data_IF_217647760198
#
_entry.id   IF_217647760198
#
_cell.length_a   1.000
_cell.length_b   1.000
_cell.length_c   1.000
_cell.angle_alpha   90.00
_cell.angle_beta   90.00
_cell.angle_gamma   90.00
#
_symmetry.space_group_name_H-M   'P 1'
#
loop_
_entity.id
_entity.type
_entity.pdbx_description
1 polymer ?
#
# COMPACT_ATOMS: atom_id res chain seq x y z
N UNK A 1 -8.95 -31.19 4.36
CA UNK A 1 -8.19 -30.88 3.45
C UNK A 1 -8.91 -30.11 2.40
N UNK A 2 -9.58 -28.35 2.91
CA UNK A 2 -10.75 -27.75 1.46
C UNK A 2 -9.63 -27.36 0.66
N UNK A 3 -9.27 -27.27 -0.42
CA UNK A 3 -8.68 -26.18 -1.25
C UNK A 3 -9.28 -25.12 -1.59
N UNK A 4 -8.17 -24.07 -0.50
CA UNK A 4 -8.98 -22.84 -1.07
C UNK A 4 -8.74 -22.06 -2.42
N UNK A 5 -9.50 -22.46 -3.05
CA UNK A 5 -9.46 -21.40 -4.85
C UNK A 5 -9.44 -20.42 -4.30
N UNK A 6 -8.19 -20.01 -5.08
CA UNK A 6 -7.77 -18.53 -5.24
C UNK A 6 -9.02 -17.66 -6.19
N UNK A 7 -9.32 -16.24 -5.56
CA UNK A 7 -10.30 -15.58 -6.46
C UNK A 7 -9.55 -15.65 -7.98
N UNK A 8 -10.42 -15.77 -8.48
CA UNK A 8 -10.09 -16.08 -9.92
C UNK A 8 -9.54 -13.94 -10.49
N UNK A 9 -8.60 -14.32 -10.90
CA UNK A 9 -7.96 -12.94 -11.58
C UNK A 9 -8.38 -13.27 -12.55
N UNK A 10 -10.25 -12.57 -13.03
CA UNK A 10 -11.35 -12.30 -13.46
C UNK A 10 -10.25 -10.93 -14.69
N UNK A 11 -9.70 -11.18 -15.82
CA UNK A 11 -9.89 -10.01 -16.65
C UNK A 11 -10.60 -9.90 -17.09
N UNK A 12 -11.11 -8.74 -16.35
CA UNK A 12 -12.17 -7.73 -16.79
C UNK A 12 -11.48 -6.53 -18.07
N UNK A 13 -11.84 -6.78 -19.35
CA UNK A 13 -11.84 -5.67 -20.00
C UNK A 13 -11.69 -4.57 -19.18
N UNK A 14 -10.58 -3.69 -20.19
CA UNK A 14 -10.60 -2.15 -20.32
C UNK A 14 -9.88 -1.63 -20.38
N UNK A 15 -8.78 -1.19 -21.57
CA UNK A 15 -7.95 -0.26 -22.13
C UNK A 15 -7.12 1.03 -21.11
N UNK A 16 -7.80 0.97 -19.81
CA UNK A 16 -7.20 1.79 -18.65
C UNK A 16 -6.26 0.93 -17.89
N UNK A 17 -4.38 1.94 -17.82
CA UNK A 17 -3.47 1.24 -16.98
C UNK A 17 -4.04 0.77 -15.76
N UNK A 18 -3.27 -0.15 -14.93
CA UNK A 18 -3.38 0.39 -13.34
C UNK A 18 -2.79 0.84 -12.96
N UNK A 19 -3.48 1.40 -11.65
CA UNK A 19 -2.85 2.40 -10.74
C UNK A 19 -1.55 2.30 -10.28
N UNK A 20 -1.00 0.69 -9.89
CA UNK A 20 0.20 0.53 -10.26
C UNK A 20 1.10 0.84 -11.49
N UNK A 21 0.35 0.76 -12.67
CA UNK A 21 1.51 1.32 -13.62
C UNK A 21 1.45 2.66 -14.13
N UNK A 22 0.15 3.60 -13.59
CA UNK A 22 0.18 5.14 -13.63
C UNK A 22 1.60 5.81 -12.85
N UNK A 23 1.07 4.91 -11.46
CA UNK A 23 2.41 5.23 -10.39
C UNK A 23 4.11 5.16 -10.77
N UNK A 24 3.93 4.13 -11.54
CA UNK A 24 5.22 3.48 -12.03
C UNK A 24 5.30 4.88 -12.93
N UNK A 25 4.98 5.14 -13.77
CA UNK A 25 4.82 6.23 -14.78
C UNK A 25 5.24 7.39 -14.33
N UNK A 26 4.17 7.87 -13.66
CA UNK A 26 3.92 9.32 -12.94
C UNK A 26 5.44 9.28 -12.08
N UNK A 27 6.19 8.40 -11.59
CA UNK A 27 7.61 8.44 -10.42
C UNK A 27 8.79 8.76 -11.86
N UNK A 28 8.63 7.97 -13.15
CA UNK A 28 10.00 7.74 -14.07
C UNK A 28 9.62 8.99 -14.98
N UNK A 29 8.85 9.66 -15.06
CA UNK A 29 8.41 10.72 -16.19
C UNK A 29 8.86 11.86 -15.28
N UNK A 30 8.49 11.83 -13.73
CA UNK A 30 8.90 13.45 -13.34
C UNK A 30 10.64 13.28 -12.69
N UNK A 31 11.01 12.05 -12.59
CA UNK A 31 12.38 11.80 -12.38
C UNK A 31 13.59 12.10 -13.49
N UNK A 32 12.68 11.92 -15.02
CA UNK A 32 13.61 11.68 -16.06
C UNK A 32 14.92 10.71 -16.22
N UNK A 33 15.85 11.23 -16.46
CA UNK A 33 17.10 10.67 -16.75
C UNK A 33 17.87 10.23 -15.10
N UNK A 34 17.14 11.47 -14.08
CA UNK A 34 17.92 10.65 -12.98
C UNK A 34 17.44 8.95 -12.65
N UNK A 35 16.03 8.86 -13.27
CA UNK A 35 15.69 7.56 -12.99
C UNK A 35 16.70 6.59 -13.10
N UNK A 36 17.08 6.85 -14.26
CA UNK A 36 18.51 5.36 -15.05
C UNK A 36 19.66 5.46 -14.39
N UNK A 37 19.85 6.62 -13.37
CA UNK A 37 21.17 6.72 -12.75
C UNK A 37 21.34 5.68 -11.15
N UNK A 38 19.80 6.33 -10.73
CA UNK A 38 19.71 5.93 -9.68
C UNK A 38 19.69 4.24 -9.49
N UNK A 39 20.77 3.25 -8.37
CA UNK A 39 20.75 2.08 -8.25
C UNK A 39 20.71 1.51 -6.66
N UNK A 40 19.77 0.56 -6.40
CA UNK A 40 20.03 -0.02 -5.06
C UNK A 40 21.09 -0.07 -4.20
N UNK A 41 20.89 0.53 -3.09
CA UNK A 41 22.80 0.30 -2.26
C UNK A 41 22.18 -1.16 -0.91
N UNK A 42 20.94 -0.75 -0.80
CA UNK A 42 20.67 -1.73 0.37
C UNK A 42 19.34 -2.19 0.03
N UNK A 43 18.93 -3.55 0.84
CA UNK A 43 17.03 -4.08 0.42
C UNK A 43 17.48 -4.68 1.35
N UNK A 44 16.55 -5.09 2.53
CA UNK A 44 15.96 -6.22 3.36
C UNK A 44 14.87 -6.27 2.98
N UNK A 45 14.39 -7.28 3.21
CA UNK A 45 12.84 -8.03 3.29
C UNK A 45 13.23 -8.64 4.31
N UNK A 46 12.41 -8.02 5.37
CA UNK A 46 12.04 -7.89 6.96
C UNK A 46 10.86 -8.49 6.59
N UNK A 47 10.60 -9.41 8.28
CA UNK A 47 9.03 -10.11 8.45
C UNK A 47 7.94 -9.17 8.06
N UNK A 48 8.30 -7.97 8.74
CA UNK A 48 6.85 -7.39 8.43
C UNK A 48 6.90 -6.41 7.01
N UNK A 49 8.09 -6.04 7.12
CA UNK A 49 8.44 -4.56 6.32
C UNK A 49 9.85 -5.18 5.00
N UNK A 50 9.46 -5.01 3.93
CA UNK A 50 10.67 -4.73 2.77
C UNK A 50 11.03 -3.42 2.45
N UNK A 51 12.35 -3.13 3.48
CA UNK A 51 12.87 -1.47 3.08
C UNK A 51 14.20 -1.64 2.03
N UNK A 52 14.20 -0.71 1.56
CA UNK A 52 15.53 -0.26 0.53
C UNK A 52 15.72 0.89 1.35
N UNK A 53 17.45 1.51 0.24
CA UNK A 53 18.35 2.35 0.14
C UNK A 53 18.55 2.39 -1.03
N UNK A 54 18.46 3.66 -1.83
CA UNK A 54 18.38 4.05 -3.29
C UNK A 54 20.39 4.74 -2.98
N UNK A 55 20.91 5.16 -4.11
CA UNK A 55 22.52 5.33 -4.03
C UNK A 55 22.66 6.60 -3.54
N UNK A 56 21.33 7.15 -3.99
CA UNK A 56 20.81 8.83 -3.88
C UNK A 56 21.03 9.01 -1.98
N UNK A 57 20.93 7.95 -1.02
CA UNK A 57 20.32 7.82 0.41
C UNK A 57 19.67 7.83 0.82
N UNK A 58 18.04 7.90 -0.57
CA UNK A 58 17.28 7.96 0.00
C UNK A 58 16.38 6.30 0.28
N UNK A 59 15.65 6.52 1.04
CA UNK A 59 14.61 5.01 1.73
C UNK A 59 13.40 5.00 0.93
N UNK A 60 12.68 3.63 1.03
CA UNK A 60 11.77 3.40 0.64
C UNK A 60 11.13 2.09 1.82
N UNK A 61 9.87 2.06 2.06
CA UNK A 61 9.24 1.29 2.68
C UNK A 61 8.01 0.77 2.04
N UNK A 62 7.89 -1.40 2.07
CA UNK A 62 6.40 -1.63 1.79
C UNK A 62 5.98 -3.05 2.92
N UNK A 63 5.22 -3.03 3.05
CA UNK A 63 4.47 -4.05 3.78
C UNK A 63 4.91 -5.54 3.17
N UNK A 64 5.86 -6.42 3.58
CA UNK A 64 6.39 -7.56 3.45
C UNK A 64 5.08 -8.47 2.95
N UNK A 65 4.64 -8.77 2.41
CA UNK A 65 3.17 -9.98 2.32
C UNK A 65 3.55 -11.50 2.75
N UNK A 66 3.80 -11.69 4.26
CA UNK A 66 4.26 -12.37 4.81
C UNK A 66 3.42 -13.89 4.64
N UNK A 67 1.84 -13.56 4.50
CA UNK A 67 1.09 -14.67 4.31
C UNK A 67 1.12 -15.24 2.90
N UNK A 68 1.91 -14.66 1.70
CA UNK A 68 2.52 -15.85 0.96
C UNK A 68 3.54 -16.07 0.66
N UNK A 69 4.38 -15.95 1.78
CA UNK A 69 5.55 -16.52 1.85
C UNK A 69 5.85 -18.01 1.88
N UNK A 70 5.00 -18.43 3.12
CA UNK A 70 4.92 -20.39 3.49
C UNK A 70 4.97 -21.44 2.38
N UNK A 71 4.76 -21.00 0.91
CA UNK A 71 5.19 -21.68 -0.14
C UNK A 71 6.29 -21.28 -0.65
N UNK A 72 7.38 -19.74 -0.19
CA UNK A 72 7.72 -19.81 -0.67
C UNK A 72 9.33 -20.35 -0.21
N UNK A 73 8.97 -20.90 1.09
CA UNK A 73 10.15 -21.14 2.40
C UNK A 73 10.65 -22.45 2.22
N UNK A 74 9.39 -23.49 1.47
CA UNK A 74 9.82 -25.14 1.78
C UNK A 74 9.86 -25.67 0.56
N UNK A 75 10.70 -25.07 -0.68
CA UNK A 75 11.81 -25.88 -1.56
C UNK A 75 12.68 -24.82 -2.23
N UNK A 76 13.62 -24.99 -2.71
CA UNK A 76 14.73 -24.62 -3.44
C UNK A 76 13.87 -24.20 -4.59
N UNK A 77 12.74 -24.77 -5.72
CA UNK A 77 12.09 -24.26 -6.76
C UNK A 77 11.78 -22.74 -5.80
N UNK A 78 11.24 -22.14 -4.81
CA UNK A 78 10.60 -21.39 -4.27
C UNK A 78 11.48 -20.28 -4.58
N UNK A 79 12.57 -20.38 -4.78
CA UNK A 79 13.84 -18.98 -5.17
C UNK A 79 13.26 -18.57 -5.95
N UNK A 80 12.83 -19.02 -7.11
CA UNK A 80 11.70 -17.87 -8.09
C UNK A 80 11.00 -16.85 -7.68
N UNK A 81 10.67 -17.38 -6.32
CA UNK A 81 9.59 -16.13 -5.83
C UNK A 81 10.13 -15.19 -4.89
N UNK A 82 11.94 -15.02 -4.71
CA UNK A 82 12.41 -14.54 -4.18
C UNK A 82 13.06 -13.31 -5.40
N UNK A 83 13.56 -12.00 -4.73
CA UNK A 83 14.46 -11.32 -6.32
C UNK A 83 15.50 -11.21 -6.06
N UNK A 84 16.23 -12.14 -6.54
CA UNK A 84 17.70 -12.29 -6.86
C UNK A 84 18.43 -12.31 -5.85
N UNK A 85 18.33 -13.04 -4.46
CA UNK A 85 19.09 -12.97 -3.47
C UNK A 85 20.54 -12.92 -3.79
N UNK A 86 21.45 -11.68 -2.92
CA UNK A 86 22.74 -11.23 -3.09
C UNK A 86 23.26 -10.85 -4.70
N UNK A 87 22.26 -10.14 -5.05
CA UNK A 87 22.36 -9.79 -6.03
C UNK A 87 21.43 -8.68 -6.19
N UNK A 88 20.93 -7.84 -5.31
CA UNK A 88 20.12 -6.66 -5.20
C UNK A 88 20.78 -5.51 -5.38
N UNK A 89 21.81 -5.41 -4.09
CA UNK A 89 22.54 -4.41 -4.66
C UNK A 89 23.58 -4.09 -5.71
N UNK A 90 23.40 -2.32 -6.13
CA UNK A 90 24.41 -1.98 -7.46
C UNK A 90 22.83 -2.36 -8.76
N UNK A 91 21.82 -3.25 -8.41
CA UNK A 91 20.73 -2.75 -9.01
C UNK A 91 20.29 -1.75 -10.07
N UNK A 92 20.10 -0.78 -10.99
CA UNK A 92 19.47 -0.32 -11.24
C UNK A 92 17.71 0.25 -11.19
N UNK A 93 17.44 1.13 -10.06
CA UNK A 93 16.16 0.94 -9.33
C UNK A 93 14.78 0.60 -10.88
N UNK A 94 15.30 1.65 -11.66
CA UNK A 94 14.36 1.35 -12.68
C UNK A 94 14.07 -0.14 -13.52
N UNK A 95 14.90 -1.21 -12.97
CA UNK A 95 15.01 -2.34 -13.45
C UNK A 95 14.26 -3.42 -12.65
N UNK A 96 14.48 -2.95 -11.51
CA UNK A 96 13.62 -3.26 -9.89
C UNK A 96 11.62 -3.22 -9.89
N UNK A 97 11.52 -2.07 -10.90
CA UNK A 97 10.25 -1.97 -10.85
C UNK A 97 9.85 -2.72 -12.46
N UNK A 98 10.48 -3.26 -13.07
CA UNK A 98 9.74 -4.34 -13.57
C UNK A 98 9.47 -5.30 -13.18
N UNK A 99 9.29 -5.72 -11.83
CA UNK A 99 9.30 -6.60 -10.80
C UNK A 99 7.84 -6.46 -10.21
N UNK A 100 7.01 -5.19 -10.53
CA UNK A 100 5.80 -4.77 -10.00
C UNK A 100 4.77 -5.24 -10.85
N UNK A 101 5.28 -5.60 -11.72
CA UNK A 101 3.73 -6.47 -13.08
C UNK A 101 4.08 -8.16 -12.62
N UNK A 102 4.63 -8.47 -11.83
CA UNK A 102 5.17 -10.12 -11.53
C UNK A 102 3.88 -10.66 -10.98
N UNK A 103 3.89 -12.00 -10.81
CA UNK A 103 3.12 -12.94 -9.49
C UNK A 103 3.41 -13.17 -8.08
N UNK A 104 5.05 -12.67 -8.06
CA UNK A 104 5.65 -12.95 -7.10
C UNK A 104 5.18 -11.86 -6.02
N UNK A 105 4.31 -11.78 -4.95
CA UNK A 105 3.98 -11.06 -4.10
C UNK A 105 5.73 -10.42 -3.77
N UNK A 106 6.64 -10.85 -3.14
CA UNK A 106 7.90 -10.76 -3.05
C UNK A 106 8.73 -9.62 -3.60
N UNK A 107 8.66 -10.51 -4.72
CA UNK A 107 9.48 -9.44 -5.84
C UNK A 107 8.44 -8.14 -6.22
N UNK A 108 7.51 -7.77 -5.97
CA UNK A 108 6.41 -6.59 -6.07
C UNK A 108 6.50 -6.32 -5.14
N UNK A 109 6.74 -6.54 -3.73
CA UNK A 109 6.84 -6.02 -2.51
C UNK A 109 7.96 -5.17 -2.61
N UNK A 110 9.25 -5.27 -3.38
CA UNK A 110 10.65 -4.73 -3.28
C UNK A 110 10.51 -4.17 -4.30
N UNK A 111 10.00 -4.07 -5.46
CA UNK A 111 9.75 -3.00 -6.18
C UNK A 111 8.73 -2.18 -5.69
N UNK A 112 7.47 -2.09 -4.95
CA UNK A 112 6.86 -1.07 -4.54
C UNK A 112 7.85 -0.36 -3.25
N UNK A 113 8.38 -0.97 -2.59
CA UNK A 113 9.43 0.08 -1.87
C UNK A 113 10.56 0.54 -2.66
N UNK A 114 11.10 0.28 -3.82
CA UNK A 114 11.73 0.77 -4.71
C UNK A 114 10.85 2.25 -4.98
N UNK A 115 9.59 1.85 -5.49
CA UNK A 115 8.76 2.80 -6.23
C UNK A 115 8.40 3.84 -5.16
N UNK A 116 8.53 3.73 -3.88
CA UNK A 116 8.47 4.53 -2.77
C UNK A 116 9.37 5.10 -2.55
N UNK A 117 10.70 4.35 -2.40
CA UNK A 117 12.37 5.33 -2.36
C UNK A 117 12.27 6.73 -3.34
N UNK A 118 11.89 6.12 -4.64
CA UNK A 118 12.59 6.95 -6.17
C UNK A 118 11.10 8.33 -5.62
N UNK A 119 9.78 8.04 -5.37
CA UNK A 119 8.78 9.00 -4.87
C UNK A 119 9.25 9.77 -4.11
N UNK A 120 9.91 9.15 -2.88
CA UNK A 120 10.43 10.29 -1.58
C UNK A 120 11.57 11.08 -2.20
N UNK A 121 12.30 10.59 -3.55
CA UNK A 121 13.49 11.84 -3.95
C UNK A 121 12.76 12.49 -4.80
N UNK A 122 11.65 12.31 -5.27
CA UNK A 122 10.65 13.00 -6.24
C UNK A 122 10.25 14.29 -4.53
N UNK A 123 9.69 13.62 -3.76
CA UNK A 123 9.40 14.47 -2.36
C UNK A 123 10.13 15.15 -2.05
N UNK A 124 11.32 14.85 -1.68
CA UNK A 124 12.69 15.97 -1.14
C UNK A 124 13.33 16.93 -2.47
N UNK A 125 13.11 16.93 -3.47
CA UNK A 125 13.68 17.45 -4.81
C UNK A 125 12.31 18.83 -4.99
N UNK A 126 11.00 18.37 -5.02
CA UNK A 126 9.90 18.72 -5.44
C UNK A 126 8.96 19.25 -4.34
N UNK A 127 8.65 19.03 -3.11
CA UNK A 127 8.08 18.93 -2.07
C UNK A 127 6.69 18.43 -2.26
N UNK A 128 5.63 17.95 -1.77
CA UNK A 128 4.19 17.50 -1.18
C UNK A 128 3.68 17.00 -2.80
N UNK A 129 2.95 16.34 -3.28
CA UNK A 129 2.72 16.03 -4.62
C UNK A 129 1.03 17.59 -4.74
N UNK A 130 1.75 18.22 -5.96
CA UNK A 130 0.76 19.28 -5.99
C UNK A 130 -1.02 18.91 -6.15
N UNK A 131 -1.67 20.10 -5.44
CA UNK A 131 -2.81 20.24 -5.14
C UNK A 131 -3.61 19.12 -3.92
N UNK A 132 -2.01 18.46 -3.26
CA UNK A 132 -2.57 17.99 -2.05
C UNK A 132 -2.38 19.03 -0.91
N UNK A 133 -3.11 18.81 -0.10
CA UNK A 133 -3.25 19.26 1.61
C UNK A 133 -2.52 18.08 2.48
N UNK A 134 -1.17 18.58 3.27
CA UNK A 134 -0.94 17.83 4.39
C UNK A 134 -2.00 17.82 5.43
N UNK A 135 -2.35 17.27 5.77
CA UNK A 135 -3.61 16.84 7.18
C UNK A 135 -2.68 16.44 7.92
N UNK A 136 -2.67 17.26 9.34
CA UNK A 136 -1.86 16.60 10.75
C UNK A 136 -2.64 15.14 11.41
N UNK A 137 -2.15 14.40 11.77
CA UNK A 137 -2.49 13.70 12.89
C UNK A 137 -2.46 12.61 11.66
N UNK A 138 -3.60 11.33 12.24
CA UNK A 138 -4.21 9.98 11.31
C UNK A 138 -4.89 10.20 10.41
N UNK A 139 -4.84 9.46 9.36
CA UNK A 139 -4.97 9.31 8.24
C UNK A 139 -6.73 9.06 8.37
N UNK A 140 -7.22 8.64 9.58
CA UNK A 140 -8.58 8.27 9.89
C UNK A 140 -8.80 9.60 10.44
N UNK A 141 -8.57 10.53 10.79
CA UNK A 141 -9.17 11.82 11.15
C UNK A 141 -9.64 12.88 10.30
N UNK A 142 -8.36 12.63 9.31
CA UNK A 142 -8.71 13.35 7.79
C UNK A 142 -9.89 13.05 6.70
N UNK A 143 -10.89 11.87 7.69
CA UNK A 143 -11.72 11.42 6.97
C UNK A 143 -13.28 12.06 7.55
N UNK A 144 -14.18 12.96 6.78
CA UNK A 144 -14.96 13.39 7.37
C UNK A 144 -16.36 12.24 7.60
N UNK A 145 -15.92 11.20 8.66
CA UNK A 145 -16.90 10.67 9.08
C UNK A 145 -18.26 11.55 9.83
N UNK A 146 -19.62 11.17 9.10
CA UNK A 146 -20.66 11.81 9.79
C UNK A 146 -21.39 10.41 10.56
N UNK A 147 -21.84 10.92 11.36
CA UNK A 147 -23.27 10.17 12.57
C UNK A 147 -23.61 9.26 11.44
N UNK A 148 -24.19 7.98 11.60
CA UNK A 148 -24.64 6.63 10.66
C UNK A 148 -24.18 6.68 9.38
N UNK A 149 -22.98 6.66 8.99
CA UNK A 149 -22.82 7.14 7.66
C UNK A 149 -21.72 5.11 7.55
N UNK A 150 -21.95 4.71 6.53
CA UNK A 150 -21.56 3.43 6.30
C UNK A 150 -19.97 3.15 5.82
N UNK A 151 -19.15 2.68 6.46
CA UNK A 151 -17.79 2.48 7.08
C UNK A 151 -17.02 1.30 6.57
N UNK A 152 -16.51 0.83 5.19
CA UNK A 152 -16.17 -0.57 4.89
C UNK A 152 -14.52 -0.56 4.89
N UNK A 153 -14.05 -0.97 5.57
CA UNK A 153 -12.73 -1.32 5.83
C UNK A 153 -11.80 -2.55 5.29
N UNK A 154 -11.08 -2.22 4.26
CA UNK A 154 -10.36 -3.75 3.51
C UNK A 154 -9.53 -4.02 4.17
N UNK A 155 -8.96 -5.07 5.14
CA UNK A 155 -8.01 -5.09 5.98
C UNK A 155 -8.02 -4.75 7.32
N UNK A 156 -7.80 -5.16 8.90
CA UNK A 156 -7.72 -5.05 9.71
C UNK A 156 -7.53 -4.00 10.04
N UNK A 157 -7.42 -2.98 10.74
CA UNK A 157 -7.30 -1.85 11.38
C UNK A 157 -7.77 -1.80 12.83
N UNK A 158 -7.22 -2.24 13.60
CA UNK A 158 -7.58 -2.40 14.73
C UNK A 158 -8.03 -1.20 15.64
N UNK A 159 -7.02 0.18 15.60
CA UNK A 159 -7.54 1.28 16.23
C UNK A 159 -8.55 2.18 15.70
N UNK A 160 -8.80 1.87 14.23
CA UNK A 160 -9.82 2.60 13.58
C UNK A 160 -11.25 1.72 13.92
N UNK A 161 -11.22 0.11 13.86
CA UNK A 161 -12.11 -0.39 14.13
C UNK A 161 -12.66 0.12 15.81
N UNK A 162 -11.81 0.25 16.77
CA UNK A 162 -12.10 0.92 18.09
C UNK A 162 -12.81 2.16 18.15
N UNK A 163 -12.24 2.94 17.29
CA UNK A 163 -12.64 4.19 17.55
C UNK A 163 -14.46 4.17 16.59
N UNK A 164 -14.50 3.39 15.75
CA UNK A 164 -15.80 3.22 15.11
C UNK A 164 -16.83 2.53 15.91
N UNK A 165 -16.57 1.61 16.69
CA UNK A 165 -17.05 1.03 17.60
C UNK A 165 -17.56 1.78 18.93
N UNK A 166 -16.44 2.93 19.33
CA UNK A 166 -16.50 3.51 20.20
C UNK A 166 -17.55 4.68 20.11
N UNK A 167 -18.26 5.04 18.29
CA UNK A 167 -18.90 6.40 18.01
C UNK A 167 -19.94 5.18 17.47
N UNK A 168 -20.37 4.15 17.61
CA UNK A 168 -21.51 3.38 17.32
C UNK A 168 -21.74 3.37 15.55
N UNK A 169 -20.93 3.20 15.09
CA UNK A 169 -20.61 4.01 13.53
C UNK A 169 -20.68 2.25 12.97
N UNK A 170 -21.85 2.40 12.05
CA UNK A 170 -21.78 1.01 11.46
C UNK A 170 -21.03 0.86 10.41
N UNK A 171 -20.25 -0.25 10.42
CA UNK A 171 -18.67 -0.91 9.91
C UNK A 171 -18.86 -1.89 9.20
N UNK A 172 -17.89 -2.55 8.02
CA UNK A 172 -17.88 -3.60 8.04
C UNK A 172 -16.34 -4.01 7.55
N UNK A 173 -15.50 -5.16 8.18
CA UNK A 173 -13.90 -5.74 7.69
C UNK A 173 -14.65 -6.45 6.99
N UNK A 174 -13.78 -6.67 5.76
CA UNK A 174 -13.66 -7.06 4.54
C UNK A 174 -12.09 -7.64 4.72
N UNK A 175 -12.20 -8.93 4.84
CA UNK A 175 -10.78 -9.33 5.29
C UNK A 175 -10.82 -11.10 4.79
N UNK A 176 -9.55 -11.13 4.35
CA UNK A 176 -9.42 -12.35 3.68
C UNK A 176 -9.08 -14.25 4.54
N UNK A 177 -8.29 -13.30 6.05
CA UNK A 177 -8.21 -14.17 6.96
C UNK A 177 -8.65 -13.92 8.08
N UNK A 178 -9.98 -14.74 8.63
CA UNK A 178 -10.45 -14.21 9.54
C UNK A 178 -9.67 -14.12 10.89
N UNK A 179 -8.75 -15.26 10.71
CA UNK A 179 -8.03 -15.36 11.91
C UNK A 179 -6.94 -14.13 12.42
N UNK A 180 -7.35 -12.94 11.69
CA UNK A 180 -6.60 -11.58 11.79
C UNK A 180 -7.37 -11.02 12.81
N UNK A 181 -8.84 -11.23 12.92
CA UNK A 181 -9.74 -10.56 13.74
C UNK A 181 -9.60 -11.15 15.05
N UNK A 182 -10.10 -10.34 15.97
CA UNK A 182 -10.36 -10.77 17.28
C UNK A 182 -11.43 -11.42 17.45
N UNK A 183 -11.74 -11.98 18.40
CA UNK A 183 -13.56 -12.75 18.67
C UNK A 183 -14.59 -11.24 19.39
N UNK A 184 -14.10 -10.31 19.58
CA UNK A 184 -15.35 -8.97 19.44
C UNK A 184 -14.86 -7.93 18.41
N UNK A 185 -14.07 -8.71 17.07
CA UNK A 185 -14.47 -8.20 16.13
C UNK A 185 -15.02 -8.81 15.12
N UNK A 186 -15.08 -10.15 15.36
CA UNK A 186 -16.23 -11.07 14.33
C UNK A 186 -17.37 -10.78 13.86
N UNK A 187 -18.33 -9.88 15.07
CA UNK A 187 -19.38 -9.48 14.07
C UNK A 187 -19.43 -8.12 13.00
N UNK A 188 -18.15 -8.04 12.65
CA UNK A 188 -17.93 -6.87 11.59
C UNK A 188 -17.52 -7.68 10.38
N UNK A 189 -16.89 -8.51 10.87
CA UNK A 189 -15.99 -9.47 9.84
C UNK A 189 -17.11 -9.85 8.38
N UNK A 190 -16.87 -9.56 7.28
CA UNK A 190 -17.18 -10.19 6.21
C UNK A 190 -16.39 -11.09 4.92
N UNK A 191 -16.24 -12.03 4.56
CA UNK A 191 -15.17 -12.47 3.41
C UNK A 191 -15.48 -11.32 2.51
N UNK A 192 -13.98 -11.04 1.87
CA UNK A 192 -13.47 -10.27 0.69
C UNK A 192 -14.40 -10.57 -0.31
N UNK A 193 -15.18 -11.99 -0.90
CA UNK A 193 -15.90 -12.14 -1.29
C UNK A 193 -17.44 -11.08 -1.41
N UNK A 194 -17.29 -10.68 -0.50
CA UNK A 194 -18.62 -10.30 -0.62
C UNK A 194 -18.21 -7.92 -0.83
N UNK A 195 -17.45 -8.04 -1.31
CA UNK A 195 -16.85 -6.63 -2.07
C UNK A 195 -18.07 -6.00 -2.25
N UNK A 196 -18.58 -6.62 -3.65
CA UNK A 196 -19.75 -6.01 -4.60
C UNK A 196 -20.74 -6.22 -3.93
N UNK A 197 -21.36 -6.25 -2.89
CA UNK A 197 -22.64 -6.60 -2.05
C UNK A 197 -22.02 -4.85 -1.10
N UNK A 198 -21.07 -4.74 -0.12
CA UNK A 198 -20.47 -4.12 0.66
C UNK A 198 -20.52 -2.74 0.26
N UNK A 199 -19.32 -3.00 -0.95
CA UNK A 199 -18.67 -1.94 -1.59
C UNK A 199 -19.81 0.01 -2.17
N UNK A 200 -20.45 -0.56 -2.91
CA UNK A 200 -21.31 0.18 -3.43
C UNK A 200 -22.58 0.66 -2.75
N UNK A 201 -22.44 0.40 -1.16
CA UNK A 201 -23.32 1.14 -0.10
C UNK A 201 -22.28 1.41 0.76
N UNK A 202 -21.09 1.67 0.59
CA UNK A 202 -20.63 2.45 1.76
C UNK A 202 -20.37 3.71 1.28
N UNK A 203 -20.33 4.62 2.45
CA UNK A 203 -20.39 6.35 2.58
C UNK A 203 -18.52 6.85 2.51
N UNK A 204 -17.93 5.49 3.13
CA UNK A 204 -16.81 5.76 3.80
C UNK A 204 -16.00 4.25 3.07
N UNK A 205 -14.84 4.70 2.50
CA UNK A 205 -13.88 3.24 2.47
C UNK A 205 -12.40 3.58 3.01
N UNK A 206 -12.07 2.66 3.48
CA UNK A 206 -10.63 2.79 4.05
C UNK A 206 -9.83 1.38 3.42
N UNK A 207 -9.16 1.23 2.68
CA UNK A 207 -8.25 0.35 2.52
C UNK A 207 -6.63 0.13 3.04
N UNK A 208 -6.10 -1.10 3.07
CA UNK A 208 -4.44 -1.06 3.53
C UNK A 208 -3.91 -0.62 2.00
N UNK A 209 -2.65 -0.18 2.18
CA UNK A 209 -1.93 -0.27 1.01
C UNK A 209 -1.09 -1.64 0.42
N UNK A 210 -1.87 -2.51 0.90
CA UNK A 210 -1.51 -3.87 0.75
C UNK A 210 -2.05 -4.82 -0.26
N UNK A 211 -3.36 -3.63 -0.63
CA UNK A 211 -3.69 -4.10 -1.73
C UNK A 211 -3.30 -3.55 -3.17
N UNK A 212 -1.95 -3.08 -3.58
CA UNK A 212 -1.40 -2.56 -4.35
C UNK A 212 -0.65 -3.71 -4.86
N UNK A 213 -0.11 -4.66 -3.52
CA UNK A 213 0.71 -5.56 -3.65
C UNK A 213 -0.17 -6.99 -4.31
N UNK A 214 -1.10 -7.09 -3.94
CA UNK A 214 -2.07 -8.19 -4.17
C UNK A 214 -3.18 -8.07 -5.27
N UNK A 215 -2.88 -7.25 -6.07
CA UNK A 215 -3.46 -5.42 -7.46
C UNK A 215 -5.05 -5.95 -7.34
N UNK A 216 -5.59 -5.84 -6.10
CA UNK A 216 -6.86 -5.83 -5.75
C UNK A 216 -7.32 -4.37 -6.22
N UNK A 217 -6.67 -3.37 -5.67
CA UNK A 217 -7.10 -2.37 -5.49
C UNK A 217 -7.78 -1.47 -6.47
N UNK A 218 -7.67 -1.76 -7.26
CA UNK A 218 -8.27 -0.92 -9.11
C UNK A 218 -9.58 -1.96 -8.77
N UNK A 219 -10.20 -3.08 -8.58
CA UNK A 219 -11.16 -3.21 -8.57
C UNK A 219 -12.22 -2.82 -7.24
N UNK A 220 -11.49 -2.79 -6.26
CA UNK A 220 -12.47 -2.39 -5.02
C UNK A 220 -12.71 -0.92 -5.52
N UNK A 221 -11.62 -0.05 -5.77
CA UNK A 221 -12.12 1.16 -5.97
C UNK A 221 -13.29 1.62 -6.62
N UNK A 222 -13.21 0.83 -8.23
CA UNK A 222 -14.48 0.48 -9.04
C UNK A 222 -15.75 0.10 -8.57
N UNK A 223 -16.23 -0.56 -7.89
CA UNK A 223 -17.09 -0.96 -6.75
C UNK A 223 -17.67 0.22 -5.73
N UNK A 224 -16.86 1.52 -5.57
CA UNK A 224 -17.97 2.74 -5.05
C UNK A 224 -18.30 3.46 -5.46
N UNK A 225 -19.65 3.92 -5.07
CA UNK A 225 -20.78 4.37 -4.92
C UNK A 225 -19.91 6.44 -5.45
N UNK A 226 -20.07 7.06 -6.66
CA UNK A 226 -19.92 8.34 -6.98
C UNK A 226 -20.02 9.19 -5.31
N UNK A 227 -19.33 9.56 -4.95
CA UNK A 227 -18.98 10.73 -3.80
C UNK A 227 -18.76 10.18 -2.65
N UNK A 228 -18.36 8.75 -2.48
CA UNK A 228 -17.51 7.98 -1.38
C UNK A 228 -16.71 8.84 -1.46
N UNK A 229 -15.78 9.06 0.13
CA UNK A 229 -14.83 9.26 0.28
C UNK A 229 -14.21 8.02 0.58
N UNK A 230 -12.94 7.65 0.31
CA UNK A 230 -11.56 6.32 -0.10
C UNK A 230 -10.35 7.24 0.14
N UNK A 231 -9.65 6.21 1.35
CA UNK A 231 -8.47 6.19 1.95
C UNK A 231 -7.51 4.98 1.28
N UNK A 232 -7.01 5.33 0.76
CA UNK A 232 -5.37 4.19 0.93
C UNK A 232 -4.51 4.67 1.83
N UNK A 233 -4.33 3.76 2.82
CA UNK A 233 -3.54 3.77 4.01
C UNK A 233 -2.24 3.39 4.30
N UNK A 234 -0.91 2.94 4.35
CA UNK A 234 -0.15 2.13 4.81
C UNK A 234 1.29 1.93 4.72
N UNK A 235 2.14 1.41 4.44
CA UNK A 235 3.37 2.19 4.19
C UNK A 235 3.63 1.67 3.11
N UNK A 236 2.71 0.66 2.21
CA UNK A 236 2.95 0.34 0.32
C UNK A 236 2.22 1.28 -0.27
N UNK A 237 1.79 2.36 0.44
CA UNK A 237 0.84 3.61 -0.47
C UNK A 237 1.94 4.29 -1.35
N UNK A 238 2.07 4.60 -2.28
CA UNK A 238 3.31 5.83 -2.92
C UNK A 238 2.47 7.24 -2.96
N UNK A 239 3.45 8.07 -2.36
CA UNK A 239 3.02 9.06 -2.18
C UNK A 239 3.01 9.81 -3.57
N UNK A 240 2.50 9.66 -4.75
CA UNK A 240 2.06 10.70 -5.76
C UNK A 240 0.55 10.58 -6.13
N UNK A 241 0.00 11.75 -6.06
CA UNK A 241 -1.45 12.26 -5.84
C UNK A 241 -2.30 11.80 -7.17
N UNK A 242 -2.02 12.31 -8.24
CA UNK A 242 -2.78 12.17 -9.69
C UNK A 242 -3.37 10.74 -9.77
N UNK A 243 -2.79 9.86 -9.69
CA UNK A 243 -3.45 8.42 -10.33
C UNK A 243 -4.70 7.99 -9.48
N UNK A 244 -4.24 8.41 -7.99
CA UNK A 244 -4.87 8.30 -6.89
C UNK A 244 -6.39 9.01 -7.07
N UNK A 245 -6.09 10.63 -7.65
CA UNK A 245 -7.26 11.72 -7.72
C UNK A 245 -8.05 10.61 -9.03
N UNK A 246 -7.38 10.57 -9.69
CA UNK A 246 -8.49 9.70 -11.07
C UNK A 246 -9.22 9.02 -10.70
N UNK A 247 -8.63 8.01 -9.58
CA UNK A 247 -9.68 7.16 -9.03
C UNK A 247 -10.77 7.25 -7.57
N UNK A 248 -10.81 8.58 -7.62
CA UNK A 248 -11.69 8.83 -6.54
C UNK A 248 -11.46 8.67 -5.34
N UNK A 249 -9.72 8.57 -5.25
CA UNK A 249 -9.16 8.63 -3.80
C UNK A 249 -9.07 9.67 -3.31
N UNK A 250 -9.62 10.27 -1.96
CA UNK A 250 -9.43 11.32 -1.45
C UNK A 250 -8.86 11.42 -0.22
N UNK A 251 -8.21 10.61 0.59
CA UNK A 251 -7.22 10.56 1.29
C UNK A 251 -6.17 9.44 1.36
N UNK A 252 -4.78 9.81 1.20
CA UNK A 252 -3.94 9.03 0.93
C UNK A 252 -2.56 9.21 2.44
N UNK A 253 -2.72 7.83 2.48
CA UNK A 253 -2.02 7.56 4.17
C UNK A 253 -0.70 7.12 4.05
N UNK A 254 0.68 7.34 3.54
CA UNK A 254 1.77 7.19 2.94
C UNK A 254 2.61 7.34 4.47
N UNK A 255 4.05 6.98 4.08
CA UNK A 255 4.85 6.90 5.18
C UNK A 255 6.28 7.52 4.07
N UNK A 256 7.27 8.36 5.26
CA UNK A 256 8.34 8.40 4.43
C UNK A 256 9.63 8.40 5.46
N UNK A 257 10.50 7.94 4.85
CA UNK A 257 12.15 7.07 5.90
C UNK A 257 13.28 8.29 6.29
N UNK A 258 12.53 8.56 7.40
CA UNK A 258 13.90 9.34 7.39
C UNK A 258 15.36 9.15 7.76
N UNK A 259 15.61 7.91 7.85
CA UNK A 259 16.67 7.33 8.68
C UNK A 259 16.98 5.92 7.92
N UNK A 260 17.37 6.16 6.34
CA UNK A 260 17.25 4.47 5.87
C UNK A 260 18.24 3.47 6.60
N UNK A 261 19.43 3.82 6.68
CA UNK A 261 20.31 3.05 7.48
C UNK A 261 19.87 2.25 8.46
N UNK A 262 19.36 2.86 9.54
CA UNK A 262 18.62 2.52 10.72
C UNK A 262 17.74 1.45 10.67
N UNK A 263 16.82 2.46 9.37
CA UNK A 263 15.53 1.82 9.64
C UNK A 263 15.64 0.65 9.20
N UNK A 264 16.56 0.08 8.18
CA UNK A 264 17.16 -1.53 7.66
C UNK A 264 17.61 -2.35 8.41
N UNK A 265 18.59 -1.76 9.52
CA UNK A 265 18.75 -2.90 10.79
C UNK A 265 17.45 -2.75 11.12
N UNK A 266 16.70 -2.06 11.94
CA UNK A 266 15.17 -2.78 12.52
C UNK A 266 14.44 -3.53 11.97
N UNK A 267 14.65 -3.64 10.45
CA UNK A 267 13.73 -4.61 9.88
C UNK A 267 14.70 -5.83 9.41
N UNK A 268 16.19 -5.52 9.52
CA UNK A 268 16.65 -6.83 9.35
C UNK A 268 16.42 -7.93 10.52
N UNK A 269 16.20 -7.10 11.83
CA UNK A 269 16.13 -7.91 13.20
C UNK A 269 14.68 -8.01 12.94
N UNK A 270 13.77 -7.93 12.35
CA UNK A 270 12.27 -8.02 12.33
C UNK A 270 11.67 -7.45 13.06
N UNK A 271 11.81 -5.74 12.47
CA UNK A 271 11.33 -4.98 13.64
C UNK A 271 9.75 -5.07 12.55
N UNK A 272 8.92 -4.49 13.52
CA UNK A 272 7.83 -4.15 13.35
C UNK A 272 7.46 -2.39 13.62
N UNK A 273 5.92 -1.72 13.15
CA UNK A 273 5.95 -0.63 12.84
C UNK A 273 6.64 0.21 14.58
N UNK A 274 6.37 -0.35 15.48
CA UNK A 274 6.39 0.01 17.02
C UNK A 274 7.92 0.45 17.50
N UNK A 275 8.42 -0.19 16.17
CA UNK A 275 10.11 -0.20 16.53
C UNK A 275 10.46 1.28 15.88
N UNK A 276 10.08 1.25 14.54
CA UNK A 276 10.49 2.17 13.44
C UNK A 276 9.84 3.61 13.13
N UNK A 277 8.37 3.30 13.79
CA UNK A 277 7.58 4.68 13.46
C UNK A 277 7.54 6.19 14.88
N UNK A 278 7.77 7.00 14.38
CA UNK A 278 7.77 8.23 14.94
C UNK A 278 9.61 8.39 15.25
N UNK A 279 10.30 7.60 14.81
CA UNK A 279 12.08 7.46 14.99
C UNK A 279 12.29 7.41 13.61
N UNK A 280 12.53 6.81 12.86
CA UNK A 280 13.39 6.48 11.19
C UNK A 280 12.33 6.33 10.31
N UNK A 281 10.70 6.20 10.53
CA UNK A 281 9.87 6.76 9.50
C UNK A 281 8.90 7.43 9.97
N UNK A 282 8.06 8.67 9.40
CA UNK A 282 7.29 9.27 9.57
C UNK A 282 5.71 8.56 8.93
N UNK A 283 4.90 9.03 9.43
CA UNK A 283 3.57 8.69 8.53
C UNK A 283 2.87 10.33 8.29
N UNK A 284 2.65 10.15 6.79
CA UNK A 284 1.99 11.45 6.24
C UNK A 284 0.41 11.17 5.59
N UNK A 285 -0.15 12.21 5.90
CA UNK A 285 -1.47 11.96 5.45
C UNK A 285 -1.66 13.17 4.50
N UNK A 286 -2.20 12.90 3.44
CA UNK A 286 -2.35 14.04 2.59
C UNK A 286 -4.15 13.90 1.90
N UNK A 287 -4.56 15.02 2.22
CA UNK A 287 -6.29 14.90 1.78
C UNK A 287 -6.20 15.42 0.05
N UNK A 288 -6.43 14.82 -0.87
CA UNK A 288 -6.28 15.15 -2.46
C UNK A 288 -7.48 15.60 -2.94
N UNK A 289 -7.06 16.79 -4.08
CA UNK A 289 -8.29 17.30 -4.23
C UNK A 289 -9.13 16.30 -5.17
N UNK A 290 -10.72 16.90 -4.73
CA UNK A 290 -11.65 15.88 -5.60
C UNK A 290 -11.02 15.58 -7.59
N UNK A 291 -11.78 14.78 -7.60
CA UNK A 291 -11.40 14.40 -9.13
C UNK A 291 -12.12 15.44 -9.79
N UNK A 292 -11.37 15.89 -10.93
CA UNK A 292 -11.97 16.82 -12.20
C UNK A 292 -13.13 16.58 -12.87
N UNK A 293 -14.19 16.85 -12.95
CA UNK A 293 -15.39 16.03 -13.04
C UNK A 293 -15.60 16.51 -14.68
N UNK A 294 -15.46 15.38 -15.32
CA UNK A 294 -15.58 15.67 -16.45
C UNK A 294 -16.48 15.71 -17.34
#
# INVERSE_FOLDING_TARGET
>A
MSTMTPISRQAAAVDSPSLLAELHAAVLERLGSEAETLTLERAVLGIFFTGVKLSNGVGGLCATPIKSVPEAVCCPSSAKAMPTPGKIAGRRAAQVLDDLYRAQDLRRALAIATLNALAETLWLRDGPPAGAALSGGDAFEALPIAPGQRVALVGAFPPYMRELRRRGQPFNVLELDPATLKPEEMPYYAPAAQAPEILPRADVFITTGTTLINGSLDGLLRLLRPGAEAAVIGPTATLIAEPYVGRGVTVLGGTRVLAPDELLEVLAEGGSGYHFFGKTVERVTLRLPPAARC
#
